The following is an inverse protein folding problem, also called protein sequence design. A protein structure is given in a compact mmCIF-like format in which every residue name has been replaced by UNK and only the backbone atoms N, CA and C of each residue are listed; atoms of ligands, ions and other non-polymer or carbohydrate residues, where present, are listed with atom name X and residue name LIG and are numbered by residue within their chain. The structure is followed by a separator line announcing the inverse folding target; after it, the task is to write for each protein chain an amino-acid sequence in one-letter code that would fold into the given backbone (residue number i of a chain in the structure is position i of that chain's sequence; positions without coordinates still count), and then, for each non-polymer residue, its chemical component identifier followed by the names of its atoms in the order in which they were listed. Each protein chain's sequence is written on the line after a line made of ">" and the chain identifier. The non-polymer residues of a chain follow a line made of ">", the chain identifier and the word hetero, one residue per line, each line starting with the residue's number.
data_IF_079023563046
#
_entry.id   IF_079023563046
#
_cell.length_a   1.000
_cell.length_b   1.000
_cell.length_c   1.000
_cell.angle_alpha   90.00
_cell.angle_beta   90.00
_cell.angle_gamma   90.00
#
_symmetry.space_group_name_H-M   'P 1'
#
loop_
_entity.id
_entity.type
_entity.pdbx_description
1 polymer ?
#
# COMPACT_ATOMS: atom_id res chain seq x y z
N UNK A 1 52.13 -82.68 -9.35
CA UNK A 1 51.99 -84.24 -10.19
C UNK A 1 50.92 -83.15 -11.49
N UNK A 2 50.84 -84.06 -12.74
CA UNK A 2 50.55 -84.13 -13.79
C UNK A 2 49.01 -83.53 -14.43
N UNK A 3 48.77 -82.55 -15.26
CA UNK A 3 48.88 -82.04 -16.19
C UNK A 3 48.03 -82.10 -17.17
N UNK A 4 47.15 -81.33 -18.04
CA UNK A 4 46.79 -80.85 -19.44
C UNK A 4 45.25 -81.76 -19.58
N UNK A 5 44.50 -81.76 -20.57
CA UNK A 5 44.28 -80.73 -21.29
C UNK A 5 42.70 -81.24 -21.75
N UNK A 6 41.40 -80.41 -22.30
CA UNK A 6 41.87 -79.31 -23.38
C UNK A 6 40.78 -78.13 -24.02
N UNK A 7 40.96 -77.96 -25.13
CA UNK A 7 40.32 -76.53 -25.87
C UNK A 7 39.78 -77.73 -26.76
N UNK A 8 38.86 -76.86 -28.02
CA UNK A 8 38.21 -75.50 -28.60
C UNK A 8 37.00 -75.20 -28.20
N UNK A 9 36.29 -74.11 -29.39
CA UNK A 9 36.80 -73.64 -30.38
C UNK A 9 35.64 -72.29 -30.68
N UNK A 10 35.96 -71.38 -31.89
CA UNK A 10 35.54 -70.34 -32.06
C UNK A 10 33.75 -70.43 -32.32
N UNK A 11 33.39 -68.92 -32.14
CA UNK A 11 32.64 -68.28 -33.19
C UNK A 11 32.95 -66.62 -33.11
N UNK A 12 33.12 -65.74 -33.79
CA UNK A 12 32.89 -64.49 -33.95
C UNK A 12 32.17 -63.91 -35.06
N UNK A 13 31.93 -62.89 -34.16
CA UNK A 13 30.91 -61.30 -35.08
C UNK A 13 30.80 -59.98 -34.28
N UNK A 14 31.62 -59.10 -35.33
CA UNK A 14 32.19 -57.72 -34.73
C UNK A 14 30.34 -56.98 -35.54
N UNK A 15 29.95 -56.13 -34.54
CA UNK A 15 29.51 -54.71 -34.65
C UNK A 15 29.91 -53.13 -34.30
N UNK A 16 29.97 -52.20 -34.80
CA UNK A 16 30.62 -51.55 -34.69
C UNK A 16 29.48 -50.37 -33.67
N UNK A 17 29.71 -49.55 -32.61
CA UNK A 17 29.24 -48.30 -32.71
C UNK A 17 29.22 -47.23 -33.10
N UNK A 18 28.23 -46.69 -33.73
CA UNK A 18 27.84 -45.36 -34.80
C UNK A 18 27.92 -44.28 -33.95
N UNK A 19 29.26 -43.35 -34.73
CA UNK A 19 29.48 -42.07 -34.14
C UNK A 19 28.75 -41.04 -34.41
N UNK A 20 27.89 -40.82 -32.88
CA UNK A 20 27.31 -39.64 -33.01
C UNK A 20 27.73 -38.22 -33.37
N UNK A 21 27.88 -37.72 -34.26
CA UNK A 21 28.82 -36.26 -34.73
C UNK A 21 28.29 -35.98 -33.44
N UNK A 22 28.84 -34.89 -32.36
CA UNK A 22 28.75 -34.02 -31.89
C UNK A 22 29.01 -32.64 -32.23
N UNK A 23 27.50 -32.03 -32.72
CA UNK A 23 27.98 -30.68 -33.69
C UNK A 23 28.15 -29.40 -32.58
N UNK A 24 28.85 -29.18 -32.74
CA UNK A 24 29.39 -27.62 -32.02
C UNK A 24 28.30 -26.61 -32.61
N UNK A 25 27.94 -26.18 -31.30
CA UNK A 25 27.64 -24.73 -30.99
C UNK A 25 28.51 -24.01 -30.15
N UNK A 26 28.99 -23.23 -30.86
CA UNK A 26 29.61 -22.46 -29.74
C UNK A 26 29.09 -21.38 -28.13
N UNK A 27 28.83 -22.67 -27.49
CA UNK A 27 29.01 -21.96 -26.18
C UNK A 27 29.57 -21.44 -25.07
N UNK A 28 29.44 -20.01 -25.47
CA UNK A 28 30.97 -19.00 -24.35
C UNK A 28 30.03 -20.13 -22.74
N UNK A 29 31.45 -20.20 -22.09
CA UNK A 29 31.59 -20.60 -20.85
C UNK A 29 30.73 -19.45 -19.86
N UNK A 30 29.74 -18.93 -20.33
CA UNK A 30 29.26 -18.00 -19.80
C UNK A 30 29.10 -18.44 -18.11
N UNK A 31 29.06 -17.42 -16.90
CA UNK A 31 29.29 -18.39 -15.79
C UNK A 31 27.77 -17.68 -15.24
N UNK A 32 27.67 -17.92 -14.08
CA UNK A 32 26.34 -17.66 -12.95
C UNK A 32 26.13 -15.91 -13.19
N UNK A 33 25.07 -15.99 -12.89
CA UNK A 33 24.64 -14.41 -12.41
C UNK A 33 24.06 -15.02 -11.22
N UNK A 34 23.68 -13.49 -10.02
CA UNK A 34 23.16 -13.68 -8.87
C UNK A 34 21.55 -13.07 -9.05
N UNK A 35 20.53 -13.87 -8.65
CA UNK A 35 19.41 -13.12 -7.93
C UNK A 35 18.57 -13.19 -6.78
N UNK A 36 17.95 -12.25 -5.73
CA UNK A 36 17.65 -12.30 -5.16
C UNK A 36 15.99 -11.63 -5.20
N UNK A 37 15.43 -11.88 -4.04
CA UNK A 37 14.30 -11.69 -3.89
C UNK A 37 13.78 -10.61 -3.19
N UNK A 38 13.09 -9.70 -2.90
CA UNK A 38 11.82 -8.55 -2.23
C UNK A 38 11.21 -8.89 -2.19
N UNK A 39 10.26 -9.42 -0.96
CA UNK A 39 8.57 -9.07 -0.90
C UNK A 39 8.14 -7.92 -0.28
N UNK A 40 7.92 -6.78 -1.53
CA UNK A 40 7.88 -5.62 -0.69
C UNK A 40 5.79 -5.44 -0.71
N UNK A 41 5.16 -6.67 -0.81
CA UNK A 41 3.83 -6.72 -1.00
C UNK A 41 3.20 -6.66 0.49
N UNK A 42 2.21 -5.57 0.45
CA UNK A 42 1.05 -6.06 1.26
C UNK A 42 -0.10 -6.95 1.32
N UNK A 43 0.10 -7.87 -0.18
CA UNK A 43 -1.38 -8.64 0.04
C UNK A 43 -0.58 -10.01 0.16
N UNK A 44 0.78 -10.03 0.46
CA UNK A 44 0.74 -11.95 0.58
C UNK A 44 2.36 -11.96 1.78
N UNK A 45 1.72 -12.27 2.70
CA UNK A 45 2.74 -12.45 4.18
C UNK A 45 3.85 -12.71 4.06
N UNK A 46 4.47 -14.33 2.80
CA UNK A 46 4.98 -14.85 2.44
C UNK A 46 5.32 -15.10 1.06
N UNK A 47 6.25 -14.98 0.26
CA UNK A 47 5.88 -15.43 -1.24
C UNK A 47 7.35 -15.84 -1.05
N UNK A 48 7.45 -17.44 -2.15
CA UNK A 48 8.57 -18.09 -3.09
C UNK A 48 8.79 -17.69 -4.08
N UNK A 49 9.93 -17.52 -4.63
CA UNK A 49 10.91 -17.43 -5.81
C UNK A 49 10.68 -18.67 -6.63
N UNK A 50 10.57 -18.61 -7.45
CA UNK A 50 10.52 -20.03 -8.77
C UNK A 50 11.35 -19.28 -9.76
N UNK A 51 12.33 -19.88 -10.23
CA UNK A 51 12.95 -19.67 -11.59
C UNK A 51 12.34 -20.53 -12.65
N UNK A 52 11.60 -20.33 -13.22
CA UNK A 52 10.72 -21.48 -14.63
C UNK A 52 9.81 -22.09 -13.65
N UNK A 53 9.94 -23.17 -13.29
CA UNK A 53 9.20 -24.31 -12.18
C UNK A 53 10.45 -24.80 -11.06
N UNK A 54 11.41 -24.33 -11.09
CA UNK A 54 12.74 -24.74 -9.96
C UNK A 54 12.38 -23.46 -8.23
N UNK A 55 12.29 -24.03 -7.27
CA UNK A 55 12.40 -23.17 -6.44
C UNK A 55 13.48 -22.64 -6.08
N UNK A 56 13.78 -21.53 -6.20
CA UNK A 56 15.27 -20.53 -6.00
C UNK A 56 15.40 -19.89 -4.68
N UNK A 57 14.28 -19.32 -4.37
CA UNK A 57 14.79 -18.81 -2.64
C UNK A 57 14.27 -19.71 -1.55
N UNK A 58 14.70 -19.48 -0.76
CA UNK A 58 14.05 -19.77 0.71
C UNK A 58 12.69 -19.18 0.94
N UNK A 59 11.32 -18.74 1.51
CA UNK A 59 10.38 -17.86 1.78
C UNK A 59 10.58 -16.83 2.17
N UNK A 60 9.96 -16.06 1.44
CA UNK A 60 10.48 -14.65 1.82
C UNK A 60 9.11 -13.67 1.94
N UNK A 61 9.01 -13.80 3.56
CA UNK A 61 7.88 -12.77 4.44
C UNK A 61 8.08 -11.25 3.95
N UNK A 62 6.57 -10.79 4.33
CA UNK A 62 6.45 -9.38 3.68
C UNK A 62 7.94 -8.54 4.18
N UNK A 63 8.22 -7.44 3.75
CA UNK A 63 9.45 -6.76 4.60
C UNK A 63 10.74 -7.04 4.57
N UNK A 64 10.68 -8.17 3.97
CA UNK A 64 12.29 -8.59 3.64
C UNK A 64 12.72 -9.14 2.30
N UNK A 65 14.22 -9.63 3.03
CA UNK A 65 15.25 -10.35 1.40
C UNK A 65 15.84 -11.45 1.63
N UNK A 66 15.09 -12.09 0.27
CA UNK A 66 16.56 -13.57 0.72
C UNK A 66 18.30 -13.59 0.10
N UNK A 67 18.41 -14.47 0.92
CA UNK A 67 19.88 -14.71 -0.21
C UNK A 67 19.83 -14.88 -1.44
N UNK A 68 21.19 -14.22 -2.39
CA UNK A 68 21.13 -14.48 -3.70
C UNK A 68 21.27 -16.03 -4.11
N UNK A 69 20.44 -16.14 -5.05
CA UNK A 69 20.26 -17.19 -5.95
C UNK A 69 21.65 -17.43 -6.79
N UNK A 70 22.56 -18.36 -7.05
CA UNK A 70 23.12 -18.36 -7.70
C UNK A 70 22.69 -19.33 -9.32
N UNK A 71 22.75 -18.06 -10.57
CA UNK A 71 21.23 -19.11 -11.51
C UNK A 71 22.05 -18.68 -12.91
N UNK A 72 22.06 -19.77 -13.83
CA UNK A 72 22.74 -19.35 -15.16
C UNK A 72 22.67 -18.39 -15.56
N UNK A 73 23.69 -17.96 -16.76
CA UNK A 73 23.36 -16.91 -17.69
C UNK A 73 21.89 -17.37 -18.44
N UNK A 74 20.96 -16.31 -18.80
CA UNK A 74 20.35 -16.69 -19.68
C UNK A 74 19.01 -15.89 -19.61
N UNK A 75 18.18 -15.99 -19.97
CA UNK A 75 16.58 -15.56 -20.23
C UNK A 75 15.54 -16.51 -19.43
N UNK A 76 15.18 -16.24 -18.26
CA UNK A 76 14.34 -16.91 -17.09
C UNK A 76 12.75 -16.36 -16.87
N UNK A 77 11.91 -16.90 -16.84
CA UNK A 77 10.61 -16.81 -16.30
C UNK A 77 10.06 -16.47 -14.70
N UNK A 78 10.30 -16.06 -13.97
CA UNK A 78 10.76 -15.89 -12.48
C UNK A 78 9.01 -15.79 -12.12
N UNK A 79 8.54 -16.87 -11.70
CA UNK A 79 7.39 -16.74 -10.71
C UNK A 79 7.54 -16.33 -9.16
N UNK A 80 6.18 -15.56 -9.24
CA UNK A 80 5.90 -15.51 -7.34
C UNK A 80 4.70 -16.37 -7.25
N UNK A 81 5.09 -17.38 -6.08
CA UNK A 81 4.05 -18.36 -5.31
C UNK A 81 3.75 -17.81 -3.84
N UNK A 82 2.64 -17.61 -3.76
CA UNK A 82 2.75 -17.59 -2.02
C UNK A 82 2.87 -18.55 -1.14
N UNK A 83 3.38 -18.46 -0.31
CA UNK A 83 4.25 -20.08 0.43
C UNK A 83 2.99 -20.48 0.11
N UNK A 84 3.19 -22.06 -0.14
CA UNK A 84 2.14 -23.02 -0.12
C UNK A 84 1.13 -23.42 -0.90
N UNK A 85 1.87 -22.54 -1.67
CA UNK A 85 0.17 -22.46 -2.98
C UNK A 85 1.49 -22.71 -4.48
N UNK A 86 0.76 -23.55 -5.37
CA UNK A 86 1.24 -23.98 -6.28
C UNK A 86 0.98 -22.37 -7.77
N UNK A 87 -0.54 -21.83 -7.54
CA UNK A 87 -0.04 -21.02 -8.30
C UNK A 87 0.79 -19.46 -8.01
N UNK A 88 1.10 -18.89 -9.00
CA UNK A 88 1.54 -17.87 -8.86
C UNK A 88 0.80 -16.26 -9.32
N UNK A 89 0.99 -15.75 -8.39
CA UNK A 89 0.43 -14.31 -8.45
C UNK A 89 1.06 -13.33 -9.49
N UNK A 90 2.58 -13.33 -9.60
CA UNK A 90 2.96 -12.78 -10.82
C UNK A 90 4.48 -14.03 -11.82
N UNK A 91 3.87 -12.96 -12.86
CA UNK A 91 5.31 -14.15 -13.42
C UNK A 91 5.83 -12.92 -14.09
N UNK A 92 7.22 -12.57 -14.56
CA UNK A 92 8.19 -11.96 -15.04
C UNK A 92 9.56 -12.38 -16.10
N UNK A 93 8.98 -12.31 -17.31
CA UNK A 93 10.37 -12.53 -17.80
C UNK A 93 11.85 -11.62 -17.80
N UNK A 94 13.17 -12.20 -17.28
CA UNK A 94 14.28 -11.38 -17.29
C UNK A 94 15.12 -12.17 -17.46
N UNK A 95 16.57 -11.45 -18.02
CA UNK A 95 17.57 -11.71 -18.08
C UNK A 95 18.74 -12.08 -17.35
N UNK A 96 18.96 -13.31 -16.75
CA UNK A 96 20.36 -13.34 -15.98
C UNK A 96 21.73 -13.65 -16.82
N UNK A 97 22.67 -12.63 -16.55
CA UNK A 97 23.91 -12.28 -16.68
C UNK A 97 24.74 -12.65 -16.32
N UNK A 98 26.16 -13.46 -16.72
CA UNK A 98 27.49 -13.82 -15.88
C UNK A 98 27.91 -12.51 -15.17
N UNK A 99 28.47 -12.81 -13.65
CA UNK A 99 28.62 -11.81 -12.59
C UNK A 99 27.43 -11.02 -12.24
N UNK A 100 26.44 -10.82 -12.89
CA UNK A 100 25.59 -9.54 -12.27
C UNK A 100 24.92 -10.07 -11.31
N UNK A 101 24.85 -9.36 -10.66
CA UNK A 101 24.04 -9.01 -9.14
C UNK A 101 22.53 -8.39 -9.37
N UNK A 102 21.39 -9.29 -9.31
CA UNK A 102 20.28 -8.69 -9.31
C UNK A 102 19.05 -8.31 -8.57
N UNK A 103 18.39 -7.92 -7.40
CA UNK A 103 17.37 -8.14 -6.97
C UNK A 103 15.93 -7.53 -7.68
N UNK A 104 14.63 -8.89 -8.14
CA UNK A 104 13.79 -8.64 -8.08
C UNK A 104 12.75 -8.02 -6.68
N UNK A 105 12.10 -6.90 -6.93
CA UNK A 105 11.21 -6.45 -6.16
C UNK A 105 9.97 -6.37 -6.18
N UNK A 106 9.10 -7.07 -5.86
CA UNK A 106 7.56 -7.35 -5.52
C UNK A 106 6.76 -6.20 -4.69
N UNK A 107 5.69 -5.69 -5.07
CA UNK A 107 5.17 -4.41 -4.59
C UNK A 107 3.67 -4.65 -4.87
N UNK A 108 2.40 -4.10 -4.05
CA UNK A 108 1.43 -4.07 -3.99
C UNK A 108 1.01 -2.60 -4.77
N UNK A 109 0.39 -2.89 -5.83
CA UNK A 109 0.05 -1.53 -6.08
C UNK A 109 -1.71 -1.83 -7.38
N UNK A 110 -2.12 -1.14 -7.45
CA UNK A 110 -3.77 -1.08 -8.36
C UNK A 110 -3.91 -2.35 -8.11
N UNK A 111 -3.94 -2.55 -6.68
CA UNK A 111 -5.22 -4.02 -6.31
C UNK A 111 -3.84 -5.40 -6.65
N UNK A 112 -3.14 -5.04 -7.00
CA UNK A 112 -2.23 -6.19 -7.81
C UNK A 112 -1.11 -6.07 -7.20
N UNK A 113 -0.13 -7.58 -7.30
CA UNK A 113 1.21 -7.55 -7.43
C UNK A 113 1.79 -7.18 -8.63
N UNK A 114 3.04 -6.21 -8.85
CA UNK A 114 3.92 -5.86 -9.67
C UNK A 114 5.33 -6.43 -9.09
N UNK A 115 6.34 -6.38 -10.21
CA UNK A 115 7.57 -6.42 -9.88
C UNK A 115 8.42 -5.13 -10.86
N UNK A 116 9.93 -5.35 -10.04
CA UNK A 116 10.74 -4.55 -10.56
C UNK A 116 11.91 -4.97 -10.82
N UNK A 117 12.75 -5.81 -11.48
CA UNK A 117 14.22 -6.12 -11.72
C UNK A 117 14.90 -5.19 -11.55
N UNK A 118 15.81 -4.94 -10.61
CA UNK A 118 17.07 -4.21 -10.49
C UNK A 118 18.50 -4.80 -10.52
N UNK A 119 19.10 -4.32 -11.37
CA UNK A 119 20.50 -4.90 -11.12
C UNK A 119 21.56 -4.16 -10.02
N UNK A 120 21.89 -4.42 -9.22
CA UNK A 120 22.73 -4.44 -8.67
C UNK A 120 24.54 -4.12 -8.46
N UNK A 121 24.29 -2.98 -9.81
CA UNK A 121 25.41 -2.81 -10.16
C UNK A 121 26.06 -1.56 -10.16
N UNK A 122 25.40 -0.79 -9.92
CA UNK A 122 25.92 1.18 -9.00
C UNK A 122 27.00 1.16 -8.91
N UNK A 123 28.22 1.50 -9.58
CA UNK A 123 29.33 1.95 -9.14
C UNK A 123 29.61 2.49 -7.50
N UNK A 124 30.33 2.15 -6.86
CA UNK A 124 30.38 2.85 -4.99
C UNK A 124 30.65 4.72 -5.28
N UNK A 125 30.25 4.73 -4.53
CA UNK A 125 30.25 6.29 -4.73
C UNK A 125 31.91 7.06 -4.12
N UNK A 126 32.41 8.94 -4.03
CA UNK A 126 32.89 9.54 -2.91
C UNK A 126 33.38 8.84 -1.95
N UNK A 127 34.57 8.41 -1.78
CA UNK A 127 34.74 8.49 -0.48
C UNK A 127 34.06 9.39 0.87
N UNK A 128 33.79 8.68 1.82
CA UNK A 128 33.18 10.02 2.42
C UNK A 128 31.66 9.85 2.51
N UNK A 129 30.72 9.67 1.50
CA UNK A 129 29.72 9.64 0.91
C UNK A 129 28.61 8.28 0.26
N UNK A 130 27.50 8.29 0.70
CA UNK A 130 26.80 7.18 -0.01
C UNK A 130 26.05 7.41 -1.19
N UNK A 131 25.27 6.96 -2.06
CA UNK A 131 24.54 7.16 -3.50
C UNK A 131 23.27 6.70 -2.54
N UNK A 132 22.03 7.62 -2.75
CA UNK A 132 20.49 7.60 -2.24
C UNK A 132 20.00 7.35 -3.24
N UNK A 133 18.93 6.91 -4.09
CA UNK A 133 17.96 7.03 -4.44
C UNK A 133 16.66 6.58 -4.01
N UNK A 134 15.45 6.62 -4.64
CA UNK A 134 13.76 6.25 -4.03
C UNK A 134 13.66 5.94 -5.34
N UNK A 135 12.30 4.70 -4.94
CA UNK A 135 11.46 4.12 -5.63
C UNK A 135 10.42 4.09 -5.17
N UNK A 136 9.43 5.33 -5.95
CA UNK A 136 8.09 5.40 -5.54
C UNK A 136 7.14 4.00 -5.85
N UNK A 137 6.77 2.43 -5.41
CA UNK A 137 5.95 1.73 -6.11
C UNK A 137 4.64 2.28 -5.67
N UNK A 138 4.25 3.12 -4.73
CA UNK A 138 2.79 3.67 -4.63
C UNK A 138 2.23 4.67 -5.56
N UNK A 139 1.56 4.09 -6.47
CA UNK A 139 0.42 5.00 -7.02
C UNK A 139 -0.29 5.41 -6.45
N UNK A 140 -0.70 4.65 -5.54
CA UNK A 140 -1.80 5.06 -4.49
C UNK A 140 -1.57 6.48 -3.57
N UNK A 141 -0.47 6.98 -3.35
CA UNK A 141 0.28 8.13 -2.47
C UNK A 141 -0.18 9.06 -3.62
N UNK A 142 0.60 8.65 -5.36
CA UNK A 142 0.36 9.69 -5.81
C UNK A 142 2.26 10.13 -6.01
N UNK A 143 2.15 11.54 -6.48
CA UNK A 143 3.42 12.61 -6.31
C UNK A 143 4.21 12.58 -5.15
N UNK A 144 5.25 12.20 -4.64
CA UNK A 144 6.26 12.61 -3.29
C UNK A 144 7.12 13.13 -3.52
N UNK A 145 7.28 13.94 -2.86
CA UNK A 145 8.90 14.63 -2.53
C UNK A 145 9.54 13.82 -1.15
N UNK A 146 11.05 13.82 -1.80
CA UNK A 146 11.95 13.27 -0.45
C UNK A 146 12.65 14.10 0.35
N UNK A 147 13.30 14.45 1.49
CA UNK A 147 13.56 14.92 1.86
C UNK A 147 14.68 14.44 2.83
N UNK A 148 16.28 15.08 3.00
CA UNK A 148 17.04 13.75 3.69
C UNK A 148 17.85 15.39 4.68
N UNK A 149 17.84 15.21 5.91
CA UNK A 149 18.26 16.60 6.25
C UNK A 149 18.95 15.75 7.57
N UNK A 150 19.53 16.81 8.64
CA UNK A 150 20.19 16.31 9.94
C UNK A 150 18.98 16.53 10.83
N UNK A 151 18.97 15.17 11.72
CA UNK A 151 17.84 14.58 12.50
C UNK A 151 17.16 16.16 13.05
N UNK A 152 17.73 16.87 13.39
CA UNK A 152 17.13 18.17 13.67
C UNK A 152 16.43 19.61 12.84
N UNK A 153 16.50 18.88 11.93
CA UNK A 153 15.88 20.03 11.18
C UNK A 153 14.89 20.49 10.65
N UNK A 154 14.22 21.30 10.28
CA UNK A 154 12.69 21.84 10.31
C UNK A 154 12.85 21.45 8.47
N UNK A 155 10.95 20.90 8.19
CA UNK A 155 11.25 21.20 6.89
C UNK A 155 10.76 22.03 6.02
N UNK A 156 10.68 23.44 6.46
CA UNK A 156 10.39 24.63 6.30
C UNK A 156 11.33 25.14 5.08
N UNK A 157 12.12 25.35 5.18
CA UNK A 157 13.25 26.09 4.60
C UNK A 157 14.00 24.87 3.32
N UNK A 158 13.42 23.18 3.59
CA UNK A 158 14.09 22.12 3.22
C UNK A 158 13.87 22.17 1.10
N UNK A 159 14.71 22.15 0.26
CA UNK A 159 14.77 21.34 -0.90
C UNK A 159 14.94 19.97 -0.77
N UNK A 160 13.66 19.18 -1.57
CA UNK A 160 13.51 17.65 -1.76
C UNK A 160 14.91 17.11 -2.12
N UNK A 161 15.72 16.24 -2.05
CA UNK A 161 16.84 15.45 -2.62
C UNK A 161 16.20 14.56 -3.90
N UNK A 162 15.05 14.51 -3.33
CA UNK A 162 14.36 13.70 -4.88
C UNK A 162 12.64 14.25 -4.74
N UNK A 163 12.16 15.02 -5.95
CA UNK A 163 10.91 15.67 -6.08
C UNK A 163 10.39 14.82 -7.12
N UNK A 164 8.91 15.32 -6.55
CA UNK A 164 7.79 14.38 -7.45
C UNK A 164 7.89 13.66 -8.04
N UNK A 165 8.28 12.40 -7.41
CA UNK A 165 8.48 10.89 -7.27
C UNK A 165 6.80 10.23 -7.64
N UNK A 166 6.61 10.39 -9.02
CA UNK A 166 5.26 9.50 -9.60
C UNK A 166 5.33 8.17 -9.17
N UNK A 167 3.98 7.54 -9.20
CA UNK A 167 4.09 6.13 -9.19
C UNK A 167 4.95 5.17 -9.89
N UNK A 168 5.86 3.80 -9.40
CA UNK A 168 6.23 3.51 -10.05
C UNK A 168 7.44 3.97 -11.00
N UNK A 169 8.01 5.10 -10.09
CA UNK A 169 9.25 5.84 -10.75
C UNK A 169 10.11 5.81 -9.87
N UNK A 170 11.61 5.76 -10.49
CA UNK A 170 12.65 6.04 -9.57
C UNK A 170 13.08 7.79 -9.64
N UNK A 171 13.93 7.84 -8.67
CA UNK A 171 14.72 9.62 -8.70
C UNK A 171 15.68 9.14 -9.21
N UNK A 172 16.70 9.86 -9.70
CA UNK A 172 17.81 9.53 -9.82
C UNK A 172 18.64 9.23 -8.38
N UNK A 173 20.44 8.83 -8.80
CA UNK A 173 21.07 8.57 -7.42
C UNK A 173 21.50 10.17 -7.25
N UNK A 174 21.82 10.14 -6.09
CA UNK A 174 22.33 11.70 -5.35
C UNK A 174 23.66 11.48 -4.48
N UNK A 175 24.72 11.55 -4.38
CA UNK A 175 25.38 11.35 -3.29
C UNK A 175 25.16 12.33 -2.20
N UNK A 176 25.66 11.61 -1.01
CA UNK A 176 25.36 12.36 0.05
C UNK A 176 26.19 11.71 0.99
N UNK A 177 26.90 12.69 2.16
CA UNK A 177 27.79 12.48 3.24
C UNK A 177 27.18 11.24 4.13
N UNK A 178 28.46 10.59 4.24
CA UNK A 178 27.86 9.48 4.87
C UNK A 178 28.01 10.01 6.44
N UNK A 179 26.52 9.52 7.23
CA UNK A 179 25.72 9.86 8.59
C UNK A 179 24.25 9.61 8.95
N UNK A 180 24.40 10.28 10.14
CA UNK A 180 22.41 10.21 10.85
C UNK A 180 21.93 11.22 10.04
N UNK A 181 20.53 10.87 9.59
CA UNK A 181 19.50 11.62 8.92
C UNK A 181 18.36 11.50 9.51
N UNK A 182 17.68 12.34 9.37
CA UNK A 182 16.20 11.87 9.22
C UNK A 182 15.18 12.71 7.67
N UNK A 183 14.78 11.53 7.29
CA UNK A 183 14.04 10.98 6.27
C UNK A 183 12.49 11.43 6.19
N UNK A 184 11.99 12.01 5.44
CA UNK A 184 10.55 12.69 5.28
C UNK A 184 10.22 12.87 3.62
N UNK A 185 8.83 12.04 3.95
CA UNK A 185 8.97 11.89 2.42
C UNK A 185 7.22 13.10 2.75
N UNK A 186 6.49 13.56 1.91
CA UNK A 186 5.37 14.41 1.50
C UNK A 186 4.84 14.51 0.67
N UNK A 187 3.78 14.66 0.05
CA UNK A 187 2.94 14.81 -0.67
C UNK A 187 4.05 15.86 -1.73
N UNK A 188 4.37 15.64 -3.32
CA UNK A 188 4.89 16.74 -3.92
C UNK A 188 4.45 18.43 -3.89
N UNK A 189 5.40 19.10 -3.58
CA UNK A 189 5.29 20.68 -3.25
C UNK A 189 4.12 20.98 -2.34
N UNK A 190 3.62 19.84 -1.09
CA UNK A 190 3.10 20.44 -0.03
C UNK A 190 3.95 19.76 1.39
N UNK A 191 4.81 20.34 2.14
CA UNK A 191 5.32 19.93 3.31
C UNK A 191 4.69 20.26 4.03
N UNK A 192 3.58 19.99 4.46
CA UNK A 192 2.46 19.86 5.42
C UNK A 192 1.91 18.61 5.64
N UNK A 193 1.48 17.89 4.26
CA UNK A 193 1.33 16.51 4.13
C UNK A 193 2.42 15.73 4.29
N UNK A 194 2.96 15.48 5.33
CA UNK A 194 4.00 14.67 5.59
C UNK A 194 3.06 13.21 5.91
N UNK A 195 3.91 12.00 4.96
CA UNK A 195 3.64 10.75 4.51
C UNK A 195 4.11 9.41 5.34
N UNK A 196 5.99 10.02 5.35
CA UNK A 196 6.16 9.70 6.48
C UNK A 196 7.87 9.84 6.60
N UNK A 197 7.91 9.66 8.02
CA UNK A 197 9.16 10.46 8.85
C UNK A 197 9.73 9.58 9.65
N UNK A 198 11.14 9.27 9.05
CA UNK A 198 12.01 8.54 10.00
C UNK A 198 12.96 9.47 10.66
N UNK A 199 13.06 9.36 11.84
CA UNK A 199 13.74 10.56 12.69
C UNK A 199 15.33 9.85 12.79
N UNK A 200 15.69 8.72 12.64
CA UNK A 200 17.46 8.20 12.75
C UNK A 200 16.92 7.18 11.00
N UNK A 201 18.05 7.84 10.23
CA UNK A 201 18.46 6.77 8.80
C UNK A 201 19.89 6.81 9.00
N UNK A 202 20.90 5.83 9.33
CA UNK A 202 22.61 6.12 8.91
C UNK A 202 22.62 5.77 7.53
N UNK A 203 23.36 6.74 6.75
CA UNK A 203 23.66 6.56 5.59
C UNK A 203 25.64 6.17 5.23
N UNK A 204 26.40 4.94 5.27
CA UNK A 204 27.35 4.53 5.37
C UNK A 204 28.14 4.99 4.39
N UNK A 205 30.12 5.04 4.67
CA UNK A 205 30.85 4.99 3.61
C UNK A 205 30.35 4.09 2.48
N UNK A 206 30.99 4.44 1.35
CA UNK A 206 30.43 3.58 -0.21
C UNK A 206 29.29 2.86 -0.25
N UNK A 207 28.07 2.97 0.84
CA UNK A 207 27.10 2.57 0.35
C UNK A 207 26.22 2.68 -0.92
N UNK A 208 25.35 2.12 -1.26
CA UNK A 208 24.97 2.10 -2.76
C UNK A 208 23.32 2.12 -1.99
N UNK A 209 22.45 2.93 -1.94
CA UNK A 209 21.21 2.70 -1.13
C UNK A 209 19.43 3.11 -2.09
N UNK A 210 18.94 1.79 -2.07
CA UNK A 210 17.60 2.09 -2.44
C UNK A 210 16.42 2.42 -1.76
N UNK A 211 15.97 3.10 -1.33
CA UNK A 211 14.51 2.99 -0.74
C UNK A 211 13.11 3.01 -1.63
N UNK A 212 12.16 1.94 -1.16
CA UNK A 212 11.56 1.34 -1.64
C UNK A 212 10.62 2.57 -1.24
N UNK A 213 9.53 2.59 -1.61
CA UNK A 213 8.13 3.17 -0.64
C UNK A 213 6.91 2.73 -1.21
N UNK A 214 6.12 2.16 -0.37
CA UNK A 214 5.09 1.41 -0.62
C UNK A 214 3.85 1.69 0.19
N UNK A 215 2.84 1.22 -0.59
CA UNK A 215 1.36 1.72 0.07
C UNK A 215 1.03 1.32 1.52
N UNK A 216 0.38 2.21 1.88
CA UNK A 216 0.03 1.33 2.89
C UNK A 216 -2.02 1.42 3.26
N UNK A 217 -2.38 0.63 4.04
CA UNK A 217 -3.89 0.85 4.06
C UNK A 217 -5.13 1.66 3.66
N UNK A 218 -4.35 3.01 4.17
CA UNK A 218 -5.37 4.25 3.76
C UNK A 218 -4.86 4.58 2.34
N UNK A 219 -4.08 4.18 1.80
CA UNK A 219 -3.74 4.78 0.36
C UNK A 219 -2.73 6.09 0.21
N UNK A 220 -2.68 6.72 1.48
CA UNK A 220 -2.42 8.11 1.61
C UNK A 220 -0.49 8.40 1.60
N UNK A 221 -0.80 7.54 3.05
CA UNK A 221 0.39 7.39 3.88
C UNK A 221 1.33 6.29 2.75
N UNK A 222 3.13 6.48 3.40
CA UNK A 222 3.63 4.99 2.96
C UNK A 222 4.74 4.40 3.81
N UNK A 223 5.37 3.34 3.62
CA UNK A 223 6.30 2.76 4.45
C UNK A 223 7.65 2.80 3.37
N UNK A 224 8.58 2.78 3.81
CA UNK A 224 9.66 2.36 3.08
C UNK A 224 10.65 0.69 3.54
N UNK A 225 11.49 0.86 2.66
CA UNK A 225 12.33 -0.28 2.94
C UNK A 225 13.43 -0.16 2.21
N UNK A 226 14.62 0.11 2.96
CA UNK A 226 16.13 0.43 2.67
C UNK A 226 16.83 -0.84 2.01
N UNK A 227 16.90 -0.69 0.97
CA UNK A 227 17.68 -2.01 -0.13
C UNK A 227 18.70 -1.62 -0.33
N UNK A 228 20.22 -1.91 0.80
CA UNK A 228 21.48 -1.72 0.14
C UNK A 228 21.68 -2.89 -0.85
N UNK A 229 22.53 -1.99 -2.04
CA UNK A 229 22.74 -2.75 -3.27
C UNK A 229 23.86 -3.66 -2.63
N UNK A 230 23.33 -4.95 -2.70
CA UNK A 230 24.15 -6.35 -2.94
C UNK A 230 24.59 -6.84 -0.79
N UNK A 231 24.18 -5.91 0.02
CA UNK A 231 24.06 -6.15 1.34
C UNK A 231 22.42 -6.05 2.13
N UNK A 232 22.04 -5.84 3.38
CA UNK A 232 21.03 -5.87 3.78
C UNK A 232 19.65 -5.06 3.22
N UNK A 233 18.62 -5.83 3.81
CA UNK A 233 17.37 -5.10 3.52
C UNK A 233 17.08 -4.27 5.02
N UNK A 234 16.33 -3.05 5.12
CA UNK A 234 16.00 -2.47 6.27
C UNK A 234 14.30 -2.06 6.33
N UNK A 235 13.84 -3.01 6.92
CA UNK A 235 12.25 -2.16 6.79
C UNK A 235 11.78 -1.00 7.78
N UNK A 236 11.52 -0.25 7.48
CA UNK A 236 10.59 1.18 7.62
C UNK A 236 9.46 1.60 7.57
N UNK A 237 8.58 0.74 8.71
CA UNK A 237 7.06 0.45 8.51
C UNK A 237 6.72 2.18 9.23
N UNK A 238 5.92 3.01 8.96
CA UNK A 238 5.44 3.59 9.47
C UNK A 238 4.64 3.74 10.72
N UNK A 239 4.92 4.50 11.46
CA UNK A 239 5.03 4.50 13.16
C UNK A 239 2.91 5.60 12.73
N UNK A 240 2.91 5.95 11.94
CA UNK A 240 1.64 6.53 12.50
C UNK A 240 0.66 6.38 11.43
N UNK A 241 -0.96 6.36 11.77
CA UNK A 241 -1.56 6.53 11.42
C UNK A 241 -2.67 7.80 11.47
N UNK A 242 -3.94 7.81 10.26
CA UNK A 242 -4.69 9.10 10.29
C UNK A 242 -5.67 8.64 10.33
N UNK A 243 -6.70 9.66 11.97
CA UNK A 243 -7.97 9.56 12.36
C UNK A 243 -8.85 11.01 12.29
N UNK A 244 -9.70 10.67 11.13
CA UNK A 244 -10.55 12.20 11.76
C UNK A 244 -12.22 11.97 12.70
N UNK A 245 -12.36 12.81 12.71
CA UNK A 245 -13.79 12.72 13.78
C UNK A 245 -14.95 12.59 12.75
N UNK A 246 -16.37 11.99 13.03
CA UNK A 246 -17.28 12.15 12.06
C UNK A 246 -18.60 12.41 13.49
N UNK A 247 -19.17 13.55 13.75
CA UNK A 247 -19.78 13.49 14.90
C UNK A 247 -21.86 13.93 14.18
N UNK A 248 -22.03 12.34 14.42
CA UNK A 248 -23.09 12.26 13.88
C UNK A 248 -24.24 12.14 15.03
N UNK A 249 -24.27 12.79 16.46
CA UNK A 249 -24.94 12.13 17.48
C UNK A 249 -26.38 12.53 17.37
N UNK A 250 -26.93 12.11 17.88
CA UNK A 250 -29.06 12.76 17.66
C UNK A 250 -29.71 14.05 18.51
N UNK A 251 -30.09 14.70 17.87
CA UNK A 251 -31.01 15.46 18.50
C UNK A 251 -29.54 16.93 18.52
N UNK A 252 -28.84 16.59 17.63
CA UNK A 252 -27.54 17.55 17.48
C UNK A 252 -26.81 17.92 18.55
N UNK A 253 -26.75 16.52 19.31
CA UNK A 253 -25.70 16.93 20.41
C UNK A 253 -24.36 17.12 19.70
N UNK A 254 -23.98 17.87 20.97
CA UNK A 254 -22.02 18.31 20.51
C UNK A 254 -21.36 17.07 21.35
N UNK A 255 -20.50 17.08 19.84
CA UNK A 255 -19.29 15.78 20.20
C UNK A 255 -17.88 16.38 20.34
N UNK A 256 -17.44 15.89 21.39
CA UNK A 256 -15.99 16.08 20.68
C UNK A 256 -14.60 14.65 21.41
N UNK A 257 -14.03 14.83 20.75
CA UNK A 257 -12.83 13.47 20.66
C UNK A 257 -11.74 14.03 20.63
N UNK A 258 -10.75 13.19 21.34
CA UNK A 258 -9.39 13.16 21.16
C UNK A 258 -8.97 11.47 21.31
N UNK A 259 -7.45 11.52 20.24
CA UNK A 259 -6.92 10.35 20.10
C UNK A 259 -5.58 10.09 20.60
N UNK A 260 -4.79 9.92 20.84
CA UNK A 260 -3.72 9.81 21.76
C UNK A 260 -2.92 11.34 22.17
N UNK A 261 -4.19 11.76 22.89
CA UNK A 261 -3.78 13.26 23.13
C UNK A 261 -3.82 13.92 21.93
N UNK A 262 -4.35 13.62 20.69
CA UNK A 262 -4.29 14.59 19.36
C UNK A 262 -5.94 15.01 19.34
N UNK A 263 -6.14 16.37 19.53
CA UNK A 263 -7.90 16.66 19.81
C UNK A 263 -7.94 16.69 18.24
N UNK A 264 -9.19 15.30 18.11
CA UNK A 264 -9.89 15.92 16.62
C UNK A 264 -11.25 16.73 16.70
N UNK A 265 -11.29 17.47 17.63
CA UNK A 265 -12.48 18.29 17.35
C UNK A 265 -12.35 19.89 17.11
N UNK A 266 -10.45 20.11 16.74
CA UNK A 266 -10.38 21.24 16.11
C UNK A 266 -10.86 21.37 14.62
N UNK A 267 -11.20 22.27 14.49
CA UNK A 267 -11.51 22.95 12.96
C UNK A 267 -12.76 21.62 12.31
N UNK A 268 -13.41 21.24 13.39
CA UNK A 268 -14.67 20.25 12.70
C UNK A 268 -16.04 20.96 13.76
N UNK A 269 -16.09 20.87 14.80
CA UNK A 269 -16.84 21.45 15.77
C UNK A 269 -17.18 22.46 15.93
N UNK A 270 -17.79 23.42 15.63
CA UNK A 270 -18.41 24.40 15.62
C UNK A 270 -19.89 24.30 16.63
N UNK A 271 -20.09 24.62 17.80
CA UNK A 271 -21.19 24.33 18.61
C UNK A 271 -21.98 24.49 17.96
N UNK A 272 -23.23 23.72 18.01
CA UNK A 272 -24.78 23.91 17.63
C UNK A 272 -24.45 23.54 16.42
N UNK A 273 -23.59 23.09 15.32
CA UNK A 273 -24.29 22.40 14.02
C UNK A 273 -23.17 21.22 13.51
N UNK A 274 -23.87 20.01 13.99
CA UNK A 274 -23.63 18.71 13.70
C UNK A 274 -24.75 18.29 13.20
N UNK A 275 -24.68 17.44 11.96
CA UNK A 275 -23.38 16.38 11.83
C UNK A 275 -22.61 17.25 11.19
N UNK A 276 -21.44 17.47 11.29
CA UNK A 276 -19.60 17.48 11.08
C UNK A 276 -18.84 16.86 11.11
N UNK A 277 -18.04 16.63 9.58
CA UNK A 277 -17.45 15.35 9.45
C UNK A 277 -15.94 16.38 9.05
N UNK A 278 -14.87 15.84 10.28
CA UNK A 278 -13.35 16.45 10.08
C UNK A 278 -12.50 15.99 8.98
N UNK A 279 -11.54 17.15 9.15
CA UNK A 279 -9.93 16.41 8.84
C UNK A 279 -9.15 15.45 9.36
N UNK A 280 -8.45 14.20 8.46
CA UNK A 280 -7.51 13.76 8.92
C UNK A 280 -6.57 13.92 9.63
N UNK A 281 -6.21 13.31 11.09
CA UNK A 281 -5.22 14.00 11.58
C UNK A 281 -3.91 12.86 12.22
N UNK A 282 -2.77 12.36 12.27
CA UNK A 282 -1.53 11.89 12.20
C UNK A 282 -1.91 11.86 13.43
N UNK A 283 -2.31 10.25 14.12
CA UNK A 283 -2.02 10.04 15.57
C UNK A 283 -1.13 8.67 15.56
N UNK A 284 -0.16 8.34 16.16
CA UNK A 284 0.70 7.16 16.72
C UNK A 284 0.12 5.82 16.44
N UNK A 285 0.44 4.64 15.53
CA UNK A 285 -0.39 3.82 14.92
C UNK A 285 0.00 2.93 16.46
N UNK A 286 -0.98 1.39 16.61
CA UNK A 286 -1.16 0.68 17.79
C UNK A 286 -2.18 0.83 18.26
N UNK A 287 -2.49 1.09 19.76
CA UNK A 287 -3.53 1.10 20.09
C UNK A 287 -4.34 2.71 20.45
N UNK A 288 -5.55 2.71 20.09
CA UNK A 288 -5.65 4.39 20.63
C UNK A 288 -6.29 4.17 22.13
N UNK A 289 -6.02 5.49 22.65
CA UNK A 289 -6.40 5.87 23.53
C UNK A 289 -7.07 6.94 23.02
N UNK A 290 -8.89 6.74 22.86
CA UNK A 290 -9.18 7.69 23.02
C UNK A 290 -10.51 7.83 23.74
N UNK A 291 -10.56 9.39 23.74
CA UNK A 291 -11.22 10.25 25.03
C UNK A 291 -12.51 10.80 24.12
N UNK A 292 -14.10 10.62 24.25
CA UNK A 292 -15.12 10.52 23.84
C UNK A 292 -15.93 11.57 24.25
N UNK A 293 -17.02 12.17 24.01
CA UNK A 293 -18.18 12.85 25.34
C UNK A 293 -19.17 13.38 24.19
N UNK A 294 -19.78 13.43 24.45
CA UNK A 294 -21.51 13.36 23.85
C UNK A 294 -21.88 14.85 24.97
N UNK A 295 -22.47 16.09 24.92
CA UNK A 295 -22.78 17.13 25.32
C UNK A 295 -21.87 17.39 26.56
N UNK A 296 -20.87 16.51 26.87
CA UNK A 296 -20.05 16.61 27.65
C UNK A 296 -20.08 15.18 28.80
N UNK A 297 -20.94 13.95 28.44
CA UNK A 297 -21.31 13.16 28.82
C UNK A 297 -20.06 12.17 28.32
N UNK A 298 -19.51 11.59 29.45
CA UNK A 298 -17.87 10.30 28.41
C UNK A 298 -18.83 9.20 28.26
N UNK A 299 -18.27 8.73 26.39
CA UNK A 299 -18.53 7.63 26.19
C UNK A 299 -17.42 7.22 25.20
N UNK A 300 -16.11 7.41 25.61
CA UNK A 300 -15.37 6.85 25.52
C UNK A 300 -15.19 5.25 24.87
N UNK A 301 -14.64 4.68 23.45
CA UNK A 301 -14.73 3.59 23.75
C UNK A 301 -13.20 2.98 23.98
N UNK A 302 -13.12 1.70 24.24
CA UNK A 302 -12.32 0.69 24.32
C UNK A 302 -11.21 -0.06 23.29
N UNK A 303 -10.22 -0.53 23.82
CA UNK A 303 -9.66 -1.44 22.57
C UNK A 303 -9.66 -0.91 21.14
N UNK A 304 -9.81 0.28 20.68
CA UNK A 304 -9.57 0.66 19.55
C UNK A 304 -7.78 0.81 19.28
N UNK A 305 -7.76 0.77 17.60
CA UNK A 305 -6.41 0.02 17.49
C UNK A 305 -6.27 0.56 15.80
N UNK A 306 -5.05 1.37 15.90
CA UNK A 306 -4.83 1.65 14.25
C UNK A 306 -3.84 0.93 13.74
N UNK A 307 -3.70 0.26 12.38
CA UNK A 307 -2.79 -0.38 11.57
C UNK A 307 -1.90 0.68 11.23
N UNK A 308 -0.56 0.45 10.89
CA UNK A 308 0.56 1.37 10.40
C UNK A 308 0.11 2.20 8.90
N UNK A 309 0.18 3.14 9.02
CA UNK A 309 -0.28 3.70 7.79
C UNK A 309 -2.24 3.99 7.45
N UNK A 310 -2.94 3.24 8.27
CA UNK A 310 -4.25 3.80 7.68
C UNK A 310 -4.73 4.64 8.07
N UNK A 311 -5.67 4.98 7.55
CA UNK A 311 -6.82 6.24 7.71
C UNK A 311 -8.12 5.58 8.08
N UNK A 312 -8.52 6.19 9.34
CA UNK A 312 -9.62 6.05 9.82
C UNK A 312 -10.73 6.90 10.21
N UNK A 313 -12.20 6.76 10.18
CA UNK A 313 -13.61 7.36 10.86
C UNK A 313 -13.90 6.80 12.30
N UNK A 314 -13.10 7.81 13.61
CA UNK A 314 -13.89 7.55 14.40
C UNK A 314 -15.42 8.18 14.56
N UNK A 315 -16.50 7.59 14.32
CA UNK A 315 -17.76 7.94 14.24
C UNK A 315 -18.46 7.63 15.23
N UNK A 316 -18.96 8.60 15.38
CA UNK A 316 -19.50 9.19 16.77
C UNK A 316 -20.87 9.35 17.01
N UNK A 317 -22.31 8.12 17.31
CA UNK A 317 -23.71 8.73 16.80
C UNK A 317 -24.33 8.34 18.42
N UNK A 318 -25.50 8.11 18.31
CA UNK A 318 -26.36 7.94 19.13
C UNK A 318 -26.65 9.02 20.43
N UNK A 319 -27.11 8.96 21.02
CA UNK A 319 -27.46 10.10 22.35
C UNK A 319 -26.17 9.71 23.14
N UNK A 320 -26.31 10.53 24.54
CA UNK A 320 -25.35 10.15 25.91
C UNK A 320 -25.80 9.13 26.88
N UNK A 321 -27.05 8.49 26.14
CA UNK A 321 -27.81 7.57 27.19
C UNK A 321 -27.59 6.16 26.26
N UNK A 322 -27.75 6.35 25.32
CA UNK A 322 -27.28 5.08 24.06
C UNK A 322 -26.18 5.74 22.61
N UNK A 323 -24.94 6.24 23.38
CA UNK A 323 -23.64 6.12 22.52
C UNK A 323 -23.82 4.89 21.33
N UNK A 324 -23.43 5.11 20.33
CA UNK A 324 -22.62 4.01 19.14
C UNK A 324 -21.29 5.11 19.14
N UNK A 325 -20.01 4.38 19.02
CA UNK A 325 -18.75 5.07 18.78
C UNK A 325 -17.79 3.66 17.81
N UNK A 326 -17.97 3.92 16.55
CA UNK A 326 -17.36 3.23 15.38
C UNK A 326 -16.02 3.52 14.78
N UNK A 327 -15.17 2.86 14.89
CA UNK A 327 -13.96 3.03 14.34
C UNK A 327 -13.78 2.51 13.00
N UNK A 328 -13.93 3.17 11.76
CA UNK A 328 -13.94 2.93 10.31
C UNK A 328 -12.76 2.92 9.73
N UNK A 329 -12.59 1.61 9.09
CA UNK A 329 -11.35 1.63 8.04
C UNK A 329 -11.63 2.54 6.82
N UNK A 330 -11.00 3.31 6.24
CA UNK A 330 -11.35 4.23 5.10
C UNK A 330 -9.91 3.80 3.82
N UNK A 331 -10.18 3.68 2.67
CA UNK A 331 -9.40 3.25 1.75
C UNK A 331 -9.61 4.38 1.16
N UNK A 332 -8.51 5.39 1.51
CA UNK A 332 -8.54 6.85 0.71
C UNK A 332 -7.37 6.71 -0.94
N UNK A 333 -7.24 5.39 -1.13
CA UNK A 333 -6.36 5.33 -2.75
C UNK A 333 -7.24 5.80 -3.45
N UNK A 334 -6.95 6.45 -4.51
CA UNK A 334 -7.75 6.84 -5.66
C UNK A 334 -7.91 5.75 -6.78
N UNK A 335 -9.38 5.77 -7.52
CA UNK A 335 -9.55 4.74 -8.66
C UNK A 335 -8.36 4.81 -9.72
N UNK A 336 -7.53 4.12 -10.05
CA UNK A 336 -6.54 4.14 -10.84
C UNK A 336 -6.81 2.79 -12.20
N UNK A 337 -8.21 3.27 -12.50
CA UNK A 337 -9.30 2.89 -14.29
C UNK A 337 -9.06 4.53 -14.61
N UNK A 338 -8.35 4.66 -15.07
CA UNK A 338 -9.11 6.34 -16.41
C UNK A 338 -10.28 6.40 -16.33
N UNK A 339 -10.86 7.52 -15.82
CA UNK A 339 -12.19 8.13 -16.02
C UNK A 339 -13.21 7.41 -14.68
N UNK A 340 -12.54 7.05 -13.71
CA UNK A 340 -13.29 6.59 -12.67
C UNK A 340 -13.26 7.08 -11.11
N UNK A 341 -13.51 7.56 -10.72
CA UNK A 341 -13.43 8.05 -9.20
C UNK A 341 -13.83 7.01 -8.25
N UNK A 342 -13.61 6.68 -7.36
CA UNK A 342 -14.49 5.55 -5.81
C UNK A 342 -15.47 6.70 -5.12
N UNK A 343 -16.40 5.96 -4.53
CA UNK A 343 -17.57 6.27 -4.15
C UNK A 343 -18.02 4.95 -3.22
N UNK A 344 -18.60 5.61 -2.29
CA UNK A 344 -19.07 4.66 -0.70
C UNK A 344 -20.27 5.39 0.04
N UNK A 345 -21.18 5.11 0.89
CA UNK A 345 -21.87 5.06 1.12
C UNK A 345 -21.72 4.97 2.97
N UNK A 346 -21.81 5.79 3.69
CA UNK A 346 -21.99 5.46 5.79
C UNK A 346 -23.20 5.71 5.88
N UNK A 347 -23.72 5.16 6.67
CA UNK A 347 -25.20 5.12 7.46
C UNK A 347 -24.79 5.71 9.17
N UNK A 348 -25.30 6.65 9.12
CA UNK A 348 -25.26 7.01 10.69
C UNK A 348 -26.87 8.07 10.99
N UNK A 349 -27.76 7.68 10.60
CA UNK A 349 -28.79 8.21 10.30
C UNK A 349 -29.86 7.71 12.14
N UNK A 350 -29.92 8.52 13.02
CA UNK A 350 -30.20 8.10 14.74
C UNK A 350 -31.98 7.94 14.34
N UNK A 351 -31.96 6.65 14.87
CA UNK A 351 -33.41 5.52 14.74
C UNK A 351 -34.10 5.52 13.94
N UNK A 352 -33.26 5.68 12.99
CA UNK A 352 -34.13 5.18 11.51
C UNK A 352 -34.37 3.19 11.57
N UNK A 353 -33.59 2.82 11.96
CA UNK A 353 -33.84 1.28 12.19
C UNK A 353 -33.93 0.51 11.36
N UNK A 354 -32.96 1.24 10.17
CA UNK A 354 -33.56 0.43 8.49
C UNK A 354 -31.54 0.56 8.18
N UNK A 355 -31.51 -0.45 7.47
CA UNK A 355 -30.25 -0.31 6.35
C UNK A 355 -30.52 0.45 5.37
N UNK A 356 -29.39 1.26 4.62
CA UNK A 356 -29.28 2.16 3.31
C UNK A 356 -28.59 1.52 2.43
N UNK A 357 -29.00 2.29 0.92
CA UNK A 357 -28.59 1.73 -0.28
C UNK A 357 -28.57 3.18 -1.24
N UNK A 358 -27.07 3.15 -1.47
CA UNK A 358 -26.78 3.98 -2.73
C UNK A 358 -26.78 4.08 -3.71
N UNK A 359 -27.10 4.70 -4.53
CA UNK A 359 -27.48 4.22 -5.88
C UNK A 359 -27.01 5.66 -6.48
N UNK A 360 -25.96 5.02 -7.89
CA UNK A 360 -25.41 6.60 -8.96
C UNK A 360 -25.81 6.06 -10.43
N UNK A 361 -26.01 7.15 -10.64
CA UNK A 361 -26.83 6.79 -12.46
C UNK A 361 -27.73 6.17 -12.74
N UNK A 362 -28.80 5.97 -11.61
CA UNK A 362 -29.58 4.81 -11.50
C UNK A 362 -29.33 3.70 -11.31
N UNK A 363 -27.96 3.21 -10.57
CA UNK A 363 -27.87 1.92 -10.59
C UNK A 363 -26.86 1.49 -8.95
N UNK A 364 -27.42 1.03 -8.14
CA UNK A 364 -27.27 0.76 -7.62
C UNK A 364 -25.79 0.29 -6.86
N UNK A 365 -25.13 0.63 -5.88
CA UNK A 365 -23.92 0.10 -5.67
C UNK A 365 -23.45 -0.72 -4.57
N UNK A 366 -23.17 -2.25 -5.58
CA UNK A 366 -23.74 -3.24 -4.99
C UNK A 366 -22.89 -3.05 -2.72
N UNK A 367 -21.42 -2.70 -3.45
CA UNK A 367 -21.04 -2.48 -2.03
C UNK A 367 -21.21 -1.67 -1.29
N UNK A 368 -21.83 -1.00 -1.37
CA UNK A 368 -22.77 0.23 -0.71
C UNK A 368 -24.61 0.03 -0.93
N UNK A 369 -24.94 -1.03 -0.64
CA UNK A 369 -26.21 -1.16 -0.79
C UNK A 369 -26.58 -1.93 0.73
N UNK A 370 -27.63 -1.94 1.56
CA UNK A 370 -27.67 -2.69 2.85
C UNK A 370 -26.82 -1.93 3.84
N UNK A 371 -26.51 -1.06 4.03
CA UNK A 371 -25.62 -0.57 4.77
C UNK A 371 -26.35 0.10 6.41
N UNK A 372 -25.98 -0.82 7.48
CA UNK A 372 -26.63 -1.11 8.63
C UNK A 372 -25.66 0.72 9.23
N UNK A 373 -26.67 0.79 10.34
CA UNK A 373 -26.53 2.01 11.47
C UNK A 373 -25.33 1.59 12.10
N UNK A 374 -24.07 2.85 11.76
CA UNK A 374 -23.08 3.07 12.47
C UNK A 374 -21.76 2.09 11.27
N UNK A 375 -22.23 1.90 10.26
CA UNK A 375 -21.31 1.44 9.07
C UNK A 375 -20.94 1.74 8.23
N UNK A 376 -20.19 1.47 7.38
CA UNK A 376 -19.46 2.14 6.02
C UNK A 376 -20.13 0.98 4.92
N UNK A 377 -20.38 1.18 3.75
CA UNK A 377 -19.98 0.54 2.48
C UNK A 377 -18.61 0.15 1.91
N UNK A 378 -17.72 -0.95 1.80
CA UNK A 378 -16.48 -0.92 0.35
C UNK A 378 -17.04 0.23 -0.79
N UNK A 379 -15.63 1.10 -0.86
CA UNK A 379 -15.49 1.90 -1.83
C UNK A 379 -15.91 1.10 -3.03
N UNK A 380 -16.61 1.70 -3.97
CA UNK A 380 -17.07 1.24 -5.63
C UNK A 380 -16.55 2.20 -6.25
N UNK A 381 -15.72 1.61 -7.92
CA UNK A 381 -15.28 2.75 -8.69
C UNK A 381 -16.50 2.95 -9.73
N UNK A 382 -16.84 4.36 -9.85
CA UNK A 382 -18.11 5.25 -10.31
C UNK A 382 -17.47 6.14 -11.58
N UNK A 383 -18.19 5.91 -12.73
CA UNK A 383 -17.42 6.65 -14.02
C UNK A 383 -17.69 8.21 -13.01
N UNK A 384 -16.76 9.33 -13.50
CA UNK A 384 -16.06 10.61 -13.64
C UNK A 384 -17.12 11.05 -13.65
N UNK A 385 -17.89 12.57 -13.63
CA UNK A 385 -18.46 13.39 -14.40
C UNK A 385 -17.97 14.69 -13.79
N UNK A 386 -18.98 16.10 -14.18
CA UNK A 386 -18.33 17.25 -14.46
C UNK A 386 -19.65 18.12 -13.99
N UNK A 387 -19.37 19.29 -13.59
CA UNK A 387 -20.38 20.33 -13.61
C UNK A 387 -21.26 20.68 -14.50
N UNK A 388 -21.42 20.26 -15.98
CA UNK A 388 -22.57 20.60 -16.71
C UNK A 388 -22.73 19.13 -17.12
N UNK A 389 -22.61 17.81 -16.58
CA UNK A 389 -22.81 16.25 -17.10
C UNK A 389 -22.66 15.89 -15.52
N UNK A 390 -23.77 16.28 -14.38
CA UNK A 390 -23.46 15.60 -13.17
C UNK A 390 -23.78 14.24 -13.28
N UNK A 391 -23.17 13.43 -12.20
CA UNK A 391 -23.78 12.40 -11.64
C UNK A 391 -25.21 12.25 -10.78
N UNK A 392 -26.67 11.86 -11.04
CA UNK A 392 -27.47 11.60 -9.67
C UNK A 392 -27.23 10.84 -8.95
N UNK A 393 -27.02 10.67 -7.54
CA UNK A 393 -26.58 10.36 -6.59
C UNK A 393 -28.31 10.10 -5.57
N UNK A 394 -28.56 9.06 -5.58
CA UNK A 394 -29.89 8.40 -4.49
C UNK A 394 -29.82 7.20 -3.27
N UNK A 395 -30.04 7.63 -2.53
CA UNK A 395 -30.18 7.01 -1.08
C UNK A 395 -31.11 6.52 -0.53
N UNK A 396 -31.72 5.28 -0.87
CA UNK A 396 -32.78 4.66 -0.18
C UNK A 396 -32.90 3.75 1.05
N UNK A 397 -34.21 3.34 1.86
CA UNK A 397 -34.23 2.63 2.62
C UNK A 397 -35.90 1.99 2.51
N UNK A 398 -35.29 0.80 2.92
CA UNK A 398 -36.44 -0.15 2.84
C UNK A 398 -37.57 0.27 3.56
N UNK A 399 -37.86 0.82 4.59
CA UNK A 399 -38.78 1.54 5.60
C UNK A 399 -39.41 3.06 4.85
N UNK A 400 -38.73 3.40 3.80
CA UNK A 400 -38.86 4.89 3.48
C UNK A 400 -39.83 4.68 2.03
N UNK A 401 -40.90 5.41 1.68
CA UNK A 401 -41.44 5.64 1.00
C UNK A 401 -41.01 6.32 -0.22
N UNK A 402 -39.98 7.39 0.21
CA UNK A 402 -39.49 8.24 -1.12
C UNK A 402 -37.83 7.53 -0.77
N UNK A 403 -37.11 8.15 -1.56
CA UNK A 403 -35.56 8.38 -1.00
C UNK A 403 -35.18 9.24 -0.12
N UNK A 404 -34.20 9.04 0.72
CA UNK A 404 -33.79 9.62 2.44
C UNK A 404 -33.02 11.03 1.44
N UNK A 405 -32.15 10.84 0.27
CA UNK A 405 -31.24 11.73 -0.22
C UNK A 405 -31.15 11.55 -1.88
N UNK A 406 -31.66 12.53 -2.75
CA UNK A 406 -31.31 12.77 -4.00
C UNK A 406 -30.50 14.14 -4.12
N UNK A 407 -29.63 14.11 -5.20
CA UNK A 407 -29.24 15.14 -5.85
C UNK A 407 -28.04 15.13 -6.80
N UNK A 408 -27.59 15.56 -7.68
CA UNK A 408 -26.74 15.55 -9.00
C UNK A 408 -25.13 16.53 -8.85
N UNK A 409 -24.11 15.47 -8.38
CA UNK A 409 -22.92 15.79 -7.98
C UNK A 409 -21.97 15.66 -9.27
N UNK A 410 -21.10 16.71 -9.29
CA UNK A 410 -19.66 16.12 -9.73
C UNK A 410 -18.34 15.26 -9.53
N UNK A 411 -18.17 14.54 -10.17
CA UNK A 411 -17.44 13.24 -9.31
C UNK A 411 -15.97 12.92 -10.06
N UNK A 412 -15.07 14.45 -9.65
CA UNK A 412 -13.78 14.66 -10.19
C UNK A 412 -12.64 14.17 -10.24
N UNK A 413 -12.45 13.08 -11.07
CA UNK A 413 -11.16 12.49 -10.72
C UNK A 413 -9.91 13.41 -10.21
N UNK A 414 -8.91 13.03 -9.66
CA UNK A 414 -8.72 10.91 -9.09
C UNK A 414 -9.63 10.69 -8.04
N UNK A 415 -10.45 11.43 -7.44
CA UNK A 415 -11.52 11.55 -5.98
C UNK A 415 -11.71 10.60 -5.68
N UNK A 416 -11.70 10.00 -4.45
CA UNK A 416 -12.22 9.10 -3.38
C UNK A 416 -13.47 10.14 -2.69
N UNK A 417 -14.34 9.42 -2.59
CA UNK A 417 -15.71 9.97 -2.31
C UNK A 417 -16.38 8.91 -1.22
N UNK A 418 -16.68 9.93 -0.09
CA UNK A 418 -17.47 9.12 1.07
C UNK A 418 -19.16 10.01 1.27
N UNK A 419 -20.16 9.42 0.84
CA UNK A 419 -21.51 10.18 1.28
C UNK A 419 -21.84 9.60 2.46
N UNK A 420 -21.92 10.63 3.83
CA UNK A 420 -22.77 10.47 4.59
C UNK A 420 -23.90 10.79 4.94
N UNK A 421 -24.68 9.89 5.64
CA UNK A 421 -26.22 10.08 5.80
C UNK A 421 -26.30 10.05 7.35
N UNK A 422 -26.41 10.91 8.06
CA UNK A 422 -26.08 11.42 9.44
C UNK A 422 -27.63 12.47 9.82
N UNK A 423 -27.36 12.55 11.04
CA UNK A 423 -28.76 13.20 11.93
C UNK A 423 -29.80 12.32 12.48
N UNK A 424 -30.95 12.52 12.83
CA UNK A 424 -31.99 11.97 13.34
C UNK A 424 -32.97 11.48 11.91
N UNK A 425 -33.76 10.17 12.15
CA UNK A 425 -34.75 10.03 11.30
C UNK A 425 -35.76 10.56 10.65
N UNK A 426 -35.92 11.52 11.90
CA UNK A 426 -37.09 12.60 11.48
C UNK A 426 -36.54 13.84 10.47
N UNK A 427 -34.94 13.89 10.06
CA UNK A 427 -34.06 14.87 9.32
C UNK A 427 -32.99 14.51 9.05
N UNK A 428 -32.97 13.36 8.20
CA UNK A 428 -31.64 12.98 7.73
C UNK A 428 -30.87 13.80 6.86
N UNK A 429 -29.78 13.82 7.15
CA UNK A 429 -28.96 14.99 6.75
C UNK A 429 -27.75 14.27 5.47
N UNK A 430 -28.10 14.48 4.22
CA UNK A 430 -26.70 14.14 3.43
C UNK A 430 -25.73 15.16 3.34
N UNK A 431 -24.21 14.51 3.39
CA UNK A 431 -23.27 15.24 3.23
C UNK A 431 -22.05 14.20 2.27
N UNK A 432 -21.96 14.87 1.32
CA UNK A 432 -20.79 14.06 0.04
C UNK A 432 -19.22 14.85 0.51
N UNK A 433 -18.31 14.36 1.11
CA UNK A 433 -17.43 14.46 1.37
C UNK A 433 -16.30 13.84 -0.02
N UNK A 434 -15.50 14.78 -0.53
CA UNK A 434 -14.44 14.56 -1.22
C UNK A 434 -13.33 13.89 -0.06
N UNK A 435 -12.58 12.95 0.34
CA UNK A 435 -11.87 12.41 1.20
C UNK A 435 -10.21 12.57 0.62
N UNK A 436 -10.23 12.65 -0.73
CA UNK A 436 -9.20 12.61 -1.83
C UNK A 436 -9.12 13.10 -2.69
#
# INVERSE_FOLDING_TARGET
>A
MKLRLFAPLLAAVAAAPLLLTACGGSSGDDGPGYVRFVNATSSYPSLDLYENDTKASAPVVTNTVSDYATIGSGSYTFYLKPTGSSTAVVATIQSVNDGVHNTLVAYSTAGSVRTRYLTDNEAAPTSGTAKFRVFNTSYEAGNLDVYVTAPTDTLTNASPNAPTIGGEKFSGYGEITAGTYRIRVTAAGDKTDVRLDLPSVTLTDQQVLTMVLTSTPGGVLVNGLLINQQGPLQAQVNGFARVRLVAGAAASATVAATVNGVNLSSGTVSTGKPPAIGTYLQVPAGALAASVSINGTDVSPTGLTAAPGSDLTLLVLGSASAPQVSLISDDNSPALTSGYVKLRLVNGVNGLNAALTLQANNGVLTKSSNITFGNAGDPTQVINSSTASPTPLEVDSATSSNALYTGNVALLTPGVYTLFMLGDAATPSAVLRLDR
#
